data_IF_882779888321
#
_entry.id   IF_882779888321
#
_cell.length_a   1.000
_cell.length_b   1.000
_cell.length_c   1.000
_cell.angle_alpha   90.00
_cell.angle_beta   90.00
_cell.angle_gamma   90.00
#
_symmetry.space_group_name_H-M   'P 1'
#
loop_
_entity.id
_entity.type
_entity.pdbx_description
1 polymer ?
#
# COMPACT_ATOMS: atom_id res chain seq x y z
N UNK A 1 8.22 -8.41 -8.65
CA UNK A 1 7.73 -9.80 -7.16
C UNK A 1 6.90 -10.58 -8.42
N UNK A 2 7.39 -11.98 -8.18
CA UNK A 2 7.08 -12.94 -8.67
C UNK A 2 6.12 -13.92 -7.85
N UNK A 3 6.45 -14.23 -6.73
CA UNK A 3 5.64 -15.08 -5.71
C UNK A 3 4.10 -14.81 -5.44
N UNK A 4 3.63 -15.13 -6.43
CA UNK A 4 2.03 -15.53 -6.55
C UNK A 4 1.28 -16.29 -5.12
N UNK A 5 0.25 -16.04 -4.49
CA UNK A 5 -0.45 -17.33 -3.94
C UNK A 5 -1.87 -17.30 -4.01
N UNK A 6 -2.44 -18.34 -3.75
CA UNK A 6 -3.40 -18.90 -3.82
C UNK A 6 -4.84 -18.35 -3.06
N UNK A 7 -4.48 -17.86 -1.92
CA UNK A 7 -5.42 -16.90 -1.57
C UNK A 7 -6.60 -16.11 -2.06
N UNK A 8 -7.59 -16.33 -2.21
CA UNK A 8 -8.95 -15.83 -2.91
C UNK A 8 -9.34 -14.60 -1.81
N UNK A 9 -8.18 -13.61 -1.51
CA UNK A 9 -7.79 -12.27 -0.59
C UNK A 9 -6.70 -11.36 -0.69
N UNK A 10 -6.72 -10.37 -1.03
CA UNK A 10 -5.58 -9.13 -1.29
C UNK A 10 -4.84 -9.27 0.52
N UNK A 11 -3.93 -9.45 0.68
CA UNK A 11 -2.90 -9.45 2.10
C UNK A 11 -2.77 -8.11 1.84
N UNK A 12 -3.22 -7.37 3.24
CA UNK A 12 -2.23 -6.13 3.52
C UNK A 12 -1.59 -6.46 4.49
N UNK A 13 0.05 -6.21 4.43
CA UNK A 13 0.97 -6.65 4.94
C UNK A 13 2.01 -5.32 5.48
N UNK A 14 3.07 -5.39 6.38
CA UNK A 14 3.95 -4.33 6.69
C UNK A 14 5.23 -5.26 7.34
N UNK A 15 5.77 -4.43 8.33
CA UNK A 15 7.33 -5.33 9.05
C UNK A 15 8.34 -4.98 8.39
N UNK A 16 8.40 -5.01 7.35
CA UNK A 16 9.77 -5.04 6.48
C UNK A 16 9.48 -3.71 5.12
N UNK A 17 9.97 -2.41 5.53
CA UNK A 17 9.86 -1.63 4.95
C UNK A 17 10.35 -0.99 3.58
N UNK A 18 9.47 -0.70 2.35
CA UNK A 18 9.65 -0.45 1.06
C UNK A 18 10.11 0.82 1.06
N UNK A 19 10.89 1.47 -0.26
CA UNK A 19 10.53 2.89 -0.73
C UNK A 19 9.01 3.88 -0.87
N UNK A 20 8.26 2.88 -1.08
CA UNK A 20 7.07 3.03 -1.41
C UNK A 20 5.64 2.21 -1.59
N UNK A 21 4.56 2.30 -1.47
CA UNK A 21 3.74 1.12 -1.23
C UNK A 21 4.26 0.25 -2.41
N UNK A 22 3.93 -1.07 -2.28
CA UNK A 22 3.70 -2.32 -2.82
C UNK A 22 2.85 -2.57 -3.62
N UNK A 23 2.19 -2.68 -4.52
CA UNK A 23 0.90 -3.30 -5.15
C UNK A 23 1.37 -4.70 -6.10
N UNK A 24 1.05 -5.33 -5.46
CA UNK A 24 1.18 -7.25 -5.87
C UNK A 24 -0.51 -7.74 -6.46
N UNK A 25 -1.51 -6.61 -6.92
CA UNK A 25 -2.59 -7.15 -7.08
C UNK A 25 -2.88 -8.16 -8.07
N UNK A 26 -4.03 -8.96 -7.81
CA UNK A 26 -4.65 -9.42 -6.99
C UNK A 26 -4.09 -9.56 -5.35
N UNK A 27 -2.78 -10.01 -5.05
CA UNK A 27 -2.19 -10.61 -4.06
C UNK A 27 -2.41 -10.10 -3.00
N UNK A 28 -1.19 -9.18 -2.81
CA UNK A 28 -0.83 -9.03 -1.75
C UNK A 28 -0.38 -6.94 -1.88
N UNK A 29 -0.35 -6.32 -1.23
CA UNK A 29 -0.02 -4.79 -0.91
C UNK A 29 0.89 -4.76 0.31
N UNK A 30 2.01 -4.01 -0.03
CA UNK A 30 2.72 -3.68 1.59
C UNK A 30 2.60 -2.15 1.55
N UNK A 31 2.05 -1.92 2.82
CA UNK A 31 2.00 -0.25 3.37
C UNK A 31 2.97 -0.32 4.10
N UNK A 32 4.02 -1.02 4.59
CA UNK A 32 5.15 -0.35 5.36
C UNK A 32 6.14 0.69 5.16
N UNK A 33 6.13 1.69 4.96
CA UNK A 33 7.18 2.73 3.76
C UNK A 33 8.38 3.23 4.98
N UNK A 34 8.19 2.88 6.30
CA UNK A 34 9.70 2.90 6.88
C UNK A 34 9.37 4.33 7.62
N UNK A 35 8.39 4.71 7.76
CA UNK A 35 8.46 5.75 8.84
C UNK A 35 9.66 6.39 9.71
N UNK A 36 9.61 5.28 10.73
CA UNK A 36 10.82 5.22 11.90
C UNK A 36 12.18 5.59 11.05
N UNK A 37 12.47 5.48 9.73
CA UNK A 37 13.51 5.28 9.24
C UNK A 37 13.78 6.89 8.19
N UNK A 38 13.01 7.73 8.98
CA UNK A 38 12.94 9.06 7.95
C UNK A 38 12.16 9.32 6.58
N UNK A 39 11.27 8.05 6.32
CA UNK A 39 10.55 8.26 4.93
C UNK A 39 8.85 8.89 5.65
N UNK A 40 8.17 7.74 4.95
CA UNK A 40 6.31 8.07 5.61
C UNK A 40 5.62 6.86 5.92
N UNK A 41 4.46 7.80 6.38
CA UNK A 41 3.31 6.75 7.11
C UNK A 41 2.14 6.75 5.95
N UNK A 42 2.22 5.77 5.64
CA UNK A 42 1.27 5.47 4.44
C UNK A 42 -0.31 4.88 4.56
N UNK A 43 -1.31 4.72 4.37
CA UNK A 43 -2.52 4.34 4.92
C UNK A 43 -2.90 4.09 3.19
N UNK A 44 -4.14 2.57 3.34
CA UNK A 44 -4.74 2.47 1.78
C UNK A 44 -6.02 3.02 2.17
N UNK A 45 -7.15 3.62 1.64
CA UNK A 45 -8.75 3.76 2.01
C UNK A 45 -8.95 2.47 0.83
N UNK A 46 -9.70 1.12 1.05
CA UNK A 46 -10.01 0.51 0.00
C UNK A 46 -11.26 0.82 -0.56
N UNK A 47 -12.23 1.34 0.25
CA UNK A 47 -13.33 1.62 -0.15
C UNK A 47 -13.28 2.60 -1.74
N UNK A 48 -13.19 4.04 -1.45
CA UNK A 48 -12.12 4.74 -2.34
C UNK A 48 -11.10 4.77 -3.11
N UNK A 49 -10.41 3.56 -3.33
CA UNK A 49 -9.27 3.36 -3.57
C UNK A 49 -8.12 4.34 -4.04
N UNK A 50 -7.81 4.82 -2.68
CA UNK A 50 -6.90 5.97 -2.45
C UNK A 50 -5.93 5.97 -1.49
N UNK A 51 -4.31 6.15 -1.80
CA UNK A 51 -3.53 5.99 -1.06
C UNK A 51 -3.32 7.49 -0.43
N UNK A 52 -3.19 7.36 1.10
CA UNK A 52 -2.82 8.82 2.01
C UNK A 52 -1.35 8.58 2.68
N UNK A 53 -0.37 9.62 2.35
CA UNK A 53 0.71 9.26 2.71
C UNK A 53 1.08 10.34 3.66
N UNK A 54 1.91 10.81 4.93
CA UNK A 54 2.59 11.99 5.67
C UNK A 54 3.70 11.49 5.59
N UNK A 55 4.81 12.22 5.08
CA UNK A 55 6.07 12.35 5.72
C UNK A 55 6.68 12.20 6.71
N UNK A 56 7.62 11.85 7.66
CA UNK A 56 8.07 12.12 8.84
C UNK A 56 8.74 13.77 9.27
N UNK A 57 7.18 14.24 10.13
CA UNK A 57 7.47 15.53 10.49
C UNK A 57 6.71 16.13 9.63
N UNK A 58 6.09 16.08 8.56
CA UNK A 58 5.03 16.87 7.83
C UNK A 58 3.73 16.87 8.48
N UNK A 59 3.15 17.76 8.43
CA UNK A 59 1.69 18.02 8.62
C UNK A 59 0.93 18.54 7.71
N UNK A 60 0.81 17.79 6.44
CA UNK A 60 0.30 17.60 5.32
C UNK A 60 0.11 16.06 4.95
N UNK A 61 -1.17 15.56 4.65
CA UNK A 61 -1.30 14.73 3.87
C UNK A 61 -0.98 14.77 2.10
N UNK A 62 -0.34 13.74 1.41
CA UNK A 62 -0.49 13.50 0.01
C UNK A 62 -2.07 12.77 0.10
N UNK A 63 -2.61 12.76 -1.15
CA UNK A 63 -3.58 11.82 -1.80
C UNK A 63 -3.19 11.77 -2.74
N UNK A 64 -2.96 10.36 -2.85
CA UNK A 64 -3.34 9.32 -5.20
C UNK A 64 -4.40 8.30 -4.60
N UNK A 65 -4.75 7.96 -6.04
CA UNK A 65 -5.33 6.84 -6.33
C UNK A 65 -4.46 5.66 -6.60
N UNK A 66 -5.02 4.49 -6.35
CA UNK A 66 -4.91 3.09 -7.15
C UNK A 66 -5.56 2.62 -7.78
N UNK A 67 -5.38 1.57 -8.90
CA UNK A 67 -6.22 0.68 -9.53
C UNK A 67 -6.71 -0.66 -9.11
N UNK A 68 -7.82 -1.21 -8.70
CA UNK A 68 -8.21 -1.99 -8.78
C UNK A 68 -8.13 -2.74 -9.82
N UNK A 69 -7.66 -3.85 -10.42
CA UNK A 69 -7.69 -4.40 -11.72
C UNK A 69 -9.28 -5.45 -11.14
N UNK A 70 -10.07 -4.97 -11.79
CA UNK A 70 -11.77 -5.52 -11.48
C UNK A 70 -11.44 -7.28 -11.60
N UNK A 71 -11.77 -7.80 -10.77
CA UNK A 71 -11.81 -8.92 -10.91
C UNK A 71 -12.91 -9.69 -11.94
N UNK A 72 -12.42 -9.98 -12.81
CA UNK A 72 -13.56 -10.69 -14.43
C UNK A 72 -14.43 -11.88 -13.58
N UNK A 73 -15.63 -11.56 -13.13
CA UNK A 73 -16.60 -12.84 -12.47
C UNK A 73 -16.75 -13.81 -14.17
#
# INVERSE_FOLDING_TARGET
ISNIHHFDRTVIFGHTPFRDLMFHLPYKIGIDTGLVFGNKLSCIDLTENRVLQVEKGARKVSVSSFEKKQATK
#
